data_IF_673508375848
#
_entry.id   IF_673508375848
#
_cell.length_a   1.000
_cell.length_b   1.000
_cell.length_c   1.000
_cell.angle_alpha   90.00
_cell.angle_beta   90.00
_cell.angle_gamma   90.00
#
_symmetry.space_group_name_H-M   'P 1'
#
loop_
_entity.id
_entity.type
_entity.pdbx_description
1 polymer ?
#
# COMPACT_ATOMS: atom_id res chain seq x y z
N UNK A 1 2.53 -2.58 -7.15
CA UNK A 1 0.61 -2.88 -7.19
C UNK A 1 0.94 -4.36 -6.30
N UNK A 2 -0.16 -4.81 -5.63
CA UNK A 2 -0.50 -5.72 -4.68
C UNK A 2 -1.46 -6.04 -5.49
N UNK A 3 -1.63 -7.62 -5.66
CA UNK A 3 -3.17 -8.43 -5.72
C UNK A 3 -3.51 -8.68 -4.52
N UNK A 4 -4.95 -7.91 -4.58
CA UNK A 4 -5.73 -8.82 -2.87
C UNK A 4 -6.11 -9.77 -3.13
N UNK A 5 -6.44 -10.60 -1.88
CA UNK A 5 -7.13 -11.61 -2.07
C UNK A 5 -8.66 -11.68 -2.26
N UNK A 6 -9.19 -12.68 -2.94
CA UNK A 6 -10.49 -12.52 -3.37
C UNK A 6 -11.02 -13.57 -3.71
N UNK A 7 -12.15 -14.02 -3.75
CA UNK A 7 -13.34 -15.39 -3.90
C UNK A 7 -14.74 -14.99 -4.83
N UNK A 8 -14.75 -15.84 -5.22
CA UNK A 8 -15.59 -15.58 -6.69
C UNK A 8 -17.21 -16.49 -5.75
N UNK A 9 -18.05 -16.50 -6.32
CA UNK A 9 -19.17 -16.73 -6.31
C UNK A 9 -20.45 -17.02 -7.19
N UNK A 10 -21.32 -17.69 -7.34
CA UNK A 10 -22.15 -17.48 -8.69
C UNK A 10 -23.43 -17.39 -8.15
N UNK A 11 -24.57 -16.83 -8.92
CA UNK A 11 -26.00 -17.42 -9.04
C UNK A 11 -26.16 -17.46 -10.52
N UNK A 12 -27.74 -18.46 -10.62
CA UNK A 12 -27.90 -18.38 -11.93
C UNK A 12 -27.89 -17.14 -13.32
N UNK A 13 -27.92 -16.27 -12.60
CA UNK A 13 -28.01 -14.73 -12.95
C UNK A 13 -26.94 -13.74 -12.86
N UNK A 14 -26.34 -14.21 -11.31
CA UNK A 14 -25.45 -12.93 -11.32
C UNK A 14 -23.91 -14.03 -10.96
N UNK A 15 -22.68 -12.91 -11.23
CA UNK A 15 -21.13 -13.26 -11.04
C UNK A 15 -21.23 -12.47 -9.75
N UNK A 16 -20.91 -12.71 -8.20
CA UNK A 16 -20.34 -12.17 -7.23
C UNK A 16 -18.79 -12.48 -6.70
N UNK A 17 -18.48 -11.36 -7.06
CA UNK A 17 -16.41 -11.22 -6.82
C UNK A 17 -16.59 -10.28 -5.59
N UNK A 18 -15.86 -10.66 -4.35
CA UNK A 18 -15.61 -10.68 -2.87
C UNK A 18 -13.96 -10.21 -3.16
N UNK A 19 -13.88 -8.98 -2.79
CA UNK A 19 -12.01 -8.25 -3.16
C UNK A 19 -11.82 -7.90 -1.07
N UNK A 20 -10.85 -8.45 -1.09
CA UNK A 20 -10.08 -8.09 0.35
C UNK A 20 -9.23 -6.55 -0.02
N UNK A 21 -9.66 -5.58 0.44
CA UNK A 21 -8.88 -4.54 0.76
C UNK A 21 -9.00 -3.92 1.83
N UNK A 22 -8.28 -4.06 2.68
CA UNK A 22 -8.29 -3.67 4.20
C UNK A 22 -7.50 -1.95 4.27
N UNK A 23 -6.90 -1.96 2.95
CA UNK A 23 -5.76 -0.27 2.72
C UNK A 23 -6.30 0.29 1.99
N UNK A 24 -7.46 0.27 1.23
CA UNK A 24 -7.74 0.69 -0.23
C UNK A 24 -8.91 1.89 0.49
N UNK A 25 -8.35 3.56 0.04
CA UNK A 25 -9.23 4.12 0.33
C UNK A 25 -10.47 4.18 -0.77
N UNK A 26 -11.42 4.33 0.36
CA UNK A 26 -12.83 3.97 -0.21
C UNK A 26 -13.47 5.43 -1.79
N UNK A 27 -12.61 5.92 -1.78
CA UNK A 27 -12.98 7.54 -2.75
C UNK A 27 -12.31 6.85 -3.96
N UNK A 28 -11.58 6.16 -4.06
CA UNK A 28 -10.54 5.56 -5.26
C UNK A 28 -10.52 4.41 -5.69
N UNK A 29 -11.85 3.93 -6.08
CA UNK A 29 -11.99 2.66 -6.42
C UNK A 29 -12.26 2.74 -8.09
N UNK A 30 -11.76 2.47 -8.73
CA UNK A 30 -12.18 2.27 -10.22
C UNK A 30 -12.60 0.58 -10.60
N UNK A 31 -13.47 0.03 -11.41
CA UNK A 31 -13.97 -1.46 -11.88
C UNK A 31 -14.32 -1.28 -13.45
N UNK A 32 -13.44 -1.88 -14.55
CA UNK A 32 -13.52 -2.01 -15.57
C UNK A 32 -14.19 -3.55 -15.67
N UNK A 33 -15.61 -3.65 -16.61
CA UNK A 33 -15.74 -5.09 -17.03
C UNK A 33 -16.45 -5.11 -18.04
N UNK A 34 -16.24 -5.99 -18.80
CA UNK A 34 -16.34 -5.69 -20.47
C UNK A 34 -16.00 -7.65 -20.77
N UNK A 35 -17.40 -8.19 -21.52
CA UNK A 35 -16.95 -9.74 -21.79
C UNK A 35 -17.21 -10.47 -20.95
N UNK A 36 -15.72 -10.98 -21.26
CA UNK A 36 -15.18 -11.78 -19.91
C UNK A 36 -13.80 -11.23 -19.26
N UNK A 37 -13.65 -10.43 -19.50
CA UNK A 37 -12.60 -9.34 -18.47
C UNK A 37 -12.88 -8.19 -17.31
N UNK A 38 -12.03 -8.20 -16.24
CA UNK A 38 -12.89 -7.82 -15.49
C UNK A 38 -11.96 -6.91 -14.56
N UNK A 39 -11.37 -6.11 -14.36
CA UNK A 39 -10.07 -5.27 -13.89
C UNK A 39 -11.19 -4.14 -13.01
N UNK A 40 -10.15 -4.10 -11.65
CA UNK A 40 -10.65 -3.60 -10.50
C UNK A 40 -9.24 -2.99 -10.26
N UNK A 41 -9.30 -1.63 -9.69
CA UNK A 41 -8.12 -0.79 -9.27
C UNK A 41 -8.30 0.09 -8.11
N UNK A 42 -7.76 -0.05 -6.98
CA UNK A 42 -7.99 0.22 -6.15
C UNK A 42 -6.56 0.82 -4.93
N UNK A 43 -5.86 1.74 -5.07
CA UNK A 43 -4.36 1.68 -4.64
C UNK A 43 -4.36 1.64 -3.00
N UNK A 44 -3.65 0.35 -2.81
CA UNK A 44 -2.54 0.08 -3.82
C UNK A 44 -2.70 -1.20 -4.34
N UNK A 45 -3.80 -1.91 -4.38
CA UNK A 45 -4.50 -3.25 -4.92
C UNK A 45 -4.75 -2.95 -6.80
N UNK A 46 -4.23 -4.05 -7.20
CA UNK A 46 -5.03 -4.67 -8.67
C UNK A 46 -5.28 -5.58 -9.10
N UNK A 47 -6.93 -5.78 -9.46
CA UNK A 47 -6.92 -7.21 -9.84
C UNK A 47 -7.26 -7.37 -10.99
N UNK A 48 -7.06 -8.08 -11.86
CA UNK A 48 -7.30 -8.18 -13.39
C UNK A 48 -7.89 -10.18 -13.56
N UNK A 49 -9.05 -10.58 -13.81
CA UNK A 49 -9.45 -11.96 -13.76
C UNK A 49 -10.14 -11.67 -15.21
N UNK A 50 -9.76 -13.01 -16.18
CA UNK A 50 -10.25 -13.78 -17.45
C UNK A 50 -11.11 -14.47 -16.84
N UNK A 51 -12.52 -14.24 -16.47
CA UNK A 51 -13.67 -15.19 -16.35
C UNK A 51 -13.80 -15.76 -17.70
N UNK A 52 -14.47 -17.46 -17.13
CA UNK A 52 -14.58 -18.15 -18.33
C UNK A 52 -16.09 -18.13 -18.88
N UNK A 53 -16.58 -17.05 -18.47
CA UNK A 53 -18.14 -16.81 -19.08
C UNK A 53 -17.92 -15.16 -19.04
N UNK A 54 -19.53 -15.21 -20.15
CA UNK A 54 -19.63 -13.40 -20.38
C UNK A 54 -20.38 -13.00 -19.37
N UNK A 55 -20.00 -11.47 -18.87
CA UNK A 55 -20.80 -10.72 -18.46
C UNK A 55 -21.30 -9.50 -19.22
N UNK A 56 -22.21 -9.03 -18.61
CA UNK A 56 -22.72 -7.53 -19.29
C UNK A 56 -23.04 -6.49 -18.85
N UNK A 57 -23.10 -5.19 -19.48
CA UNK A 57 -23.29 -3.51 -18.58
C UNK A 57 -24.91 -3.33 -18.93
N UNK A 58 -25.24 -3.56 -17.80
CA UNK A 58 -26.68 -3.73 -17.77
C UNK A 58 -27.42 -2.38 -17.12
N UNK A 59 -26.78 -2.12 -16.29
CA UNK A 59 -26.77 -0.93 -15.10
C UNK A 59 -27.57 -1.80 -14.01
N UNK A 60 -27.68 -3.07 -13.67
CA UNK A 60 -27.91 -3.88 -12.68
C UNK A 60 -27.36 -4.56 -12.05
N UNK A 61 -25.32 -4.02 -12.13
CA UNK A 61 -24.56 -4.24 -11.44
C UNK A 61 -24.56 -3.73 -9.64
N UNK A 62 -24.15 -4.29 -8.82
CA UNK A 62 -24.08 -3.82 -7.53
C UNK A 62 -23.34 -3.94 -6.90
N UNK A 63 -22.69 -2.68 -6.49
CA UNK A 63 -21.72 -2.36 -5.68
C UNK A 63 -21.39 -2.44 -4.32
N UNK A 64 -21.07 -2.75 -3.17
CA UNK A 64 -20.78 -2.74 -1.67
C UNK A 64 -19.67 -3.12 -1.22
N UNK A 65 -18.96 -1.74 -0.25
CA UNK A 65 -18.17 -1.84 0.59
C UNK A 65 -18.11 -1.83 1.84
N UNK A 66 -17.73 -3.09 2.79
CA UNK A 66 -17.76 -3.17 4.17
C UNK A 66 -16.51 -2.52 4.93
N UNK A 67 -16.16 -1.45 4.98
CA UNK A 67 -15.32 -1.05 5.50
C UNK A 67 -14.98 -1.11 7.16
N UNK A 68 -15.61 -2.19 8.05
CA UNK A 68 -15.24 -2.99 9.12
C UNK A 68 -14.59 -3.87 8.42
N UNK A 69 -14.62 -4.52 7.45
CA UNK A 69 -14.21 -6.26 7.18
C UNK A 69 -13.18 -5.60 5.96
N UNK A 70 -13.09 -4.66 5.21
CA UNK A 70 -12.40 -4.29 4.50
C UNK A 70 -12.60 -4.95 3.05
N UNK A 71 -14.11 -5.67 2.60
CA UNK A 71 -14.00 -6.35 1.83
C UNK A 71 -15.01 -5.05 0.80
N UNK A 72 -14.49 -5.12 -0.64
CA UNK A 72 -15.30 -4.87 -1.56
C UNK A 72 -15.96 -5.66 -2.30
N UNK A 73 -17.44 -6.14 -2.40
CA UNK A 73 -17.94 -7.38 -2.72
C UNK A 73 -19.24 -6.49 -3.92
N UNK A 74 -19.00 -6.95 -5.50
CA UNK A 74 -19.61 -6.52 -6.49
C UNK A 74 -20.41 -7.58 -7.11
N UNK A 75 -21.44 -7.60 -7.59
CA UNK A 75 -22.34 -8.50 -8.27
C UNK A 75 -22.72 -8.00 -9.85
N UNK A 76 -22.22 -8.88 -10.49
CA UNK A 76 -22.10 -8.53 -12.21
C UNK A 76 -22.90 -9.47 -12.49
N UNK A 77 -24.02 -9.17 -14.10
CA UNK A 77 -24.77 -9.78 -14.65
C UNK A 77 -24.01 -10.63 -15.56
N UNK A 78 -25.09 -11.66 -15.50
CA UNK A 78 -24.17 -12.82 -16.92
C UNK A 78 -24.66 -12.63 -17.95
N UNK A 79 -24.67 -12.45 -18.87
CA UNK A 79 -25.13 -12.24 -20.11
C UNK A 79 -26.03 -13.15 -20.52
N UNK A 80 -25.66 -14.73 -20.27
CA UNK A 80 -26.40 -15.80 -20.75
C UNK A 80 -27.42 -16.38 -18.90
N UNK A 81 -28.66 -15.46 -18.85
CA UNK A 81 -29.09 -16.46 -17.85
C UNK A 81 -29.06 -17.72 -17.73
N UNK A 82 -28.74 -18.22 -16.45
CA UNK A 82 -28.85 -19.81 -16.11
C UNK A 82 -27.41 -20.45 -16.60
N UNK A 83 -26.60 -19.90 -17.08
CA UNK A 83 -24.99 -20.19 -17.49
C UNK A 83 -24.22 -20.41 -16.36
N UNK A 84 -23.59 -21.54 -16.03
CA UNK A 84 -22.93 -21.97 -14.82
C UNK A 84 -21.00 -21.43 -15.48
N UNK A 85 -20.58 -20.81 -14.28
CA UNK A 85 -18.93 -20.59 -15.08
C UNK A 85 -18.50 -21.63 -14.31
N UNK A 86 -17.51 -22.40 -14.84
CA UNK A 86 -16.80 -23.47 -14.36
C UNK A 86 -15.79 -23.11 -14.06
N UNK A 87 -14.39 -23.66 -12.97
CA UNK A 87 -13.97 -23.05 -12.52
C UNK A 87 -13.15 -22.01 -11.87
N UNK A 88 -14.08 -21.24 -11.31
CA UNK A 88 -14.34 -20.01 -10.24
C UNK A 88 -13.24 -19.97 -8.93
N UNK A 89 -12.80 -21.20 -8.63
CA UNK A 89 -11.95 -21.68 -7.71
C UNK A 89 -10.43 -21.94 -8.01
N UNK A 90 -9.85 -22.05 -9.79
CA UNK A 90 -8.85 -22.03 -9.81
C UNK A 90 -8.17 -20.27 -10.26
N UNK A 91 -8.46 -19.86 -9.20
CA UNK A 91 -7.52 -18.07 -8.99
C UNK A 91 -6.57 -18.27 -9.96
N UNK A 92 -5.92 -18.99 -9.99
CA UNK A 92 -4.37 -19.03 -10.82
C UNK A 92 -4.70 -19.47 -12.19
N UNK A 93 -6.23 -19.29 -12.74
CA UNK A 93 -6.34 -19.49 -14.02
C UNK A 93 -7.60 -18.52 -14.47
N UNK A 94 -7.71 -18.05 -13.55
CA UNK A 94 -8.20 -16.84 -14.11
C UNK A 94 -7.06 -15.37 -13.78
N UNK A 95 -6.58 -15.21 -12.87
CA UNK A 95 -4.94 -14.44 -13.26
C UNK A 95 -4.45 -14.39 -14.79
N UNK A 96 -4.19 -15.69 -14.97
CA UNK A 96 -3.45 -15.97 -16.09
C UNK A 96 -3.67 -15.38 -17.52
N UNK A 97 -2.63 -14.55 -17.96
CA UNK A 97 -2.35 -13.56 -18.96
C UNK A 97 -3.21 -14.36 -20.56
N UNK A 98 -4.12 -14.45 -20.99
CA UNK A 98 -4.57 -14.35 -22.32
C UNK A 98 -3.71 -14.95 -23.06
N UNK A 99 -3.44 -16.18 -23.60
CA UNK A 99 -2.28 -16.42 -24.23
C UNK A 99 -3.20 -16.32 -26.20
N UNK A 100 -2.21 -15.06 -26.14
CA UNK A 100 -2.01 -14.78 -27.12
C UNK A 100 -1.76 -15.88 -28.64
N UNK A 101 -2.87 -16.57 -28.99
CA UNK A 101 -2.56 -17.44 -29.91
C UNK A 101 -1.92 -16.83 -31.20
N UNK A 102 -0.05 -16.63 -31.73
CA UNK A 102 0.37 -15.78 -32.08
C UNK A 102 0.56 -17.27 -33.06
N UNK A 103 -0.10 -17.90 -33.42
CA UNK A 103 -0.02 -19.10 -34.43
C UNK A 103 -0.43 -17.75 -35.64
N UNK A 104 1.02 -17.07 -36.09
CA UNK A 104 0.69 -16.86 -37.30
C UNK A 104 0.41 -18.01 -38.22
N UNK A 105 -0.28 -17.76 -39.10
CA UNK A 105 -0.87 -18.88 -40.09
C UNK A 105 0.13 -18.78 -41.30
N UNK A 106 1.14 -20.40 -41.62
CA UNK A 106 2.27 -20.04 -41.88
C UNK A 106 2.60 -19.79 -43.42
N UNK A 107 1.06 -19.22 -44.53
CA UNK A 107 0.80 -19.65 -45.90
C UNK A 107 0.29 -18.22 -46.03
N UNK A 108 0.58 -16.87 -46.59
CA UNK A 108 0.10 -15.87 -47.27
C UNK A 108 -0.07 -16.30 -48.46
N UNK A 109 -1.25 -16.30 -49.52
CA UNK A 109 -1.06 -16.13 -50.89
C UNK A 109 -0.66 -15.10 -51.38
N UNK A 110 0.39 -15.20 -52.44
CA UNK A 110 1.06 -13.83 -52.95
C UNK A 110 0.07 -13.71 -54.46
N UNK A 111 -0.52 -13.22 -53.59
CA UNK A 111 -1.61 -12.84 -55.09
C UNK A 111 -2.85 -11.84 -54.95
N UNK A 112 -2.37 -10.59 -55.48
CA UNK A 112 -4.08 -9.27 -55.53
C UNK A 112 -3.18 -8.42 -54.77
N UNK A 113 -3.24 -7.17 -55.55
CA UNK A 113 -2.89 -5.69 -54.51
C UNK A 113 -3.75 -5.16 -53.62
N UNK A 114 -3.77 -5.30 -52.46
CA UNK A 114 -4.92 -4.24 -51.73
C UNK A 114 -3.96 -3.55 -51.09
N UNK A 115 -4.18 -1.91 -50.68
CA UNK A 115 -3.52 -0.80 -50.00
C UNK A 115 -3.04 -1.06 -49.00
N UNK A 116 -1.90 -1.26 -48.41
CA UNK A 116 -1.81 -1.17 -46.90
C UNK A 116 -2.63 -0.46 -46.75
N UNK A 117 -3.85 -0.82 -45.55
CA UNK A 117 -4.59 0.20 -44.69
C UNK A 117 -3.37 -0.10 -43.66
N UNK A 118 -2.89 0.91 -43.23
CA UNK A 118 -2.71 1.50 -41.90
C UNK A 118 -3.68 1.16 -40.99
N UNK A 119 -3.19 -0.41 -40.70
CA UNK A 119 -3.74 -0.57 -38.82
C UNK A 119 -3.07 0.04 -38.16
N UNK A 120 -3.94 1.08 -37.86
CA UNK A 120 -3.66 1.49 -36.48
C UNK A 120 -3.46 0.89 -35.71
N UNK A 121 -2.34 0.36 -34.84
CA UNK A 121 -2.00 -0.80 -33.63
C UNK A 121 -2.23 0.61 -33.23
N UNK A 122 -3.65 0.58 -32.82
CA UNK A 122 -4.10 0.96 -31.51
C UNK A 122 -3.43 0.14 -30.47
N UNK A 123 -1.75 0.84 -29.95
CA UNK A 123 -1.47 0.06 -28.71
C UNK A 123 -2.19 -0.37 -27.50
N UNK A 124 -3.00 -1.18 -28.00
CA UNK A 124 -3.64 -1.33 -26.63
C UNK A 124 -3.22 -1.96 -25.17
N UNK A 125 -2.88 -0.97 -24.67
CA UNK A 125 -2.00 -0.46 -23.50
C UNK A 125 -2.46 -2.04 -22.59
N UNK A 126 -1.14 -2.58 -22.70
CA UNK A 126 -0.66 -3.66 -22.18
C UNK A 126 -1.19 -4.12 -20.43
N UNK A 127 -2.22 -3.81 -20.25
CA UNK A 127 -2.44 -4.34 -18.55
C UNK A 127 -1.80 -5.66 -18.28
N UNK A 128 -1.56 -5.99 -18.86
CA UNK A 128 -0.74 -7.64 -18.48
C UNK A 128 0.17 -7.25 -17.26
N UNK A 129 -0.27 -6.52 -16.14
CA UNK A 129 0.87 -7.03 -15.05
C UNK A 129 1.10 -8.19 -14.93
N UNK A 130 2.15 -9.12 -14.68
CA UNK A 130 2.33 -9.76 -13.77
C UNK A 130 1.65 -9.89 -12.49
N UNK A 131 0.44 -10.78 -11.83
CA UNK A 131 -0.11 -10.61 -11.01
C UNK A 131 0.45 -12.27 -9.94
N UNK A 132 0.78 -11.87 -8.95
CA UNK A 132 1.43 -13.27 -8.30
C UNK A 132 -0.49 -13.48 -7.23
N UNK A 133 -0.85 -14.54 -7.08
CA UNK A 133 -1.98 -14.94 -6.10
C UNK A 133 -1.54 -14.31 -4.73
N UNK A 134 -2.66 -14.10 -4.03
CA UNK A 134 -2.67 -13.63 -2.31
C UNK A 134 -1.92 -14.43 -1.66
N UNK A 135 -0.78 -14.74 -0.87
CA UNK A 135 -0.68 -16.02 -0.14
C UNK A 135 -0.37 -15.49 1.62
N UNK A 136 -1.55 -15.93 2.28
CA UNK A 136 -1.99 -15.73 3.44
C UNK A 136 -0.43 -16.09 4.34
N UNK A 137 1.04 -14.98 4.37
CA UNK A 137 2.52 -15.39 4.64
C UNK A 137 1.76 -15.58 6.29
N UNK A 138 1.53 -17.14 6.61
CA UNK A 138 1.72 -17.08 8.37
C UNK A 138 2.60 -16.15 8.98
N UNK A 139 2.22 -15.73 10.25
CA UNK A 139 3.08 -14.92 10.84
C UNK A 139 4.44 -15.77 11.22
N UNK A 140 4.04 -16.89 11.30
CA UNK A 140 5.73 -18.04 11.52
C UNK A 140 7.03 -17.81 10.19
N UNK A 141 6.84 -17.68 9.16
CA UNK A 141 7.55 -17.39 8.09
C UNK A 141 7.69 -15.82 8.03
N UNK A 142 6.99 -14.90 8.44
CA UNK A 142 7.70 -13.55 8.61
C UNK A 142 7.97 -13.37 10.31
N UNK A 143 9.64 -14.10 10.55
CA UNK A 143 10.04 -14.23 11.70
C UNK A 143 10.80 -12.79 11.21
N UNK A 144 10.37 -11.34 11.30
CA UNK A 144 10.69 -10.05 11.19
C UNK A 144 11.57 -9.77 12.57
N UNK A 145 13.12 -10.25 12.23
CA UNK A 145 14.26 -10.30 13.42
C UNK A 145 13.87 -8.60 14.15
N UNK A 146 13.19 -7.49 13.70
CA UNK A 146 13.30 -6.32 14.19
C UNK A 146 11.81 -5.85 14.05
N UNK A 147 11.16 -4.88 15.51
CA UNK A 147 10.51 -4.47 15.50
C UNK A 147 10.42 -3.20 15.88
N UNK A 148 9.31 -2.46 15.61
CA UNK A 148 9.12 -0.87 15.50
C UNK A 148 7.91 -0.23 16.51
N UNK A 149 7.31 0.55 16.36
CA UNK A 149 6.68 1.39 16.57
C UNK A 149 6.13 1.83 17.94
N UNK A 150 5.27 2.15 18.45
CA UNK A 150 5.20 2.23 19.96
C UNK A 150 5.25 0.84 20.50
N UNK A 151 5.53 0.92 21.77
CA UNK A 151 6.82 -0.42 22.53
C UNK A 151 6.82 -1.80 22.08
N UNK A 152 7.08 -1.35 20.84
CA UNK A 152 7.79 -2.48 19.27
C UNK A 152 7.22 -3.47 19.24
N UNK A 153 5.49 -3.05 18.95
CA UNK A 153 4.57 -3.71 18.75
C UNK A 153 4.18 -4.30 17.56
N UNK A 154 4.83 -3.54 16.41
CA UNK A 154 4.40 -3.80 15.22
C UNK A 154 5.47 -4.81 14.58
N UNK A 155 5.21 -5.02 13.33
CA UNK A 155 6.47 -5.98 12.40
C UNK A 155 5.70 -6.33 11.06
N UNK A 156 6.14 -6.64 10.18
CA UNK A 156 5.84 -7.24 9.02
C UNK A 156 4.82 -6.35 8.27
N UNK A 157 4.19 -4.97 8.40
CA UNK A 157 3.93 -4.48 7.66
C UNK A 157 4.12 -3.33 6.71
N UNK A 158 5.46 -2.81 6.55
CA UNK A 158 6.49 -2.29 5.69
C UNK A 158 6.73 -2.99 4.92
N UNK A 159 7.38 -4.27 5.39
CA UNK A 159 7.36 -5.01 3.92
C UNK A 159 6.49 -5.52 2.84
N UNK A 160 5.25 -5.33 3.35
CA UNK A 160 3.94 -5.52 2.83
C UNK A 160 3.67 -4.66 1.19
N UNK A 161 3.54 -2.70 1.95
CA UNK A 161 3.57 -1.41 1.86
C UNK A 161 4.89 -0.96 1.61
N UNK A 162 6.14 -1.69 1.53
CA UNK A 162 7.25 -0.89 1.52
C UNK A 162 7.27 0.19 -0.18
N UNK A 163 6.55 0.09 -1.20
CA UNK A 163 6.85 0.84 -2.88
C UNK A 163 6.06 2.10 -2.59
N UNK A 164 4.91 1.65 -1.27
CA UNK A 164 4.26 2.90 -1.32
C UNK A 164 4.09 3.90 -0.24
N UNK A 165 5.01 3.21 1.27
CA UNK A 165 5.28 3.92 2.38
C UNK A 165 6.65 4.63 1.61
N UNK A 166 7.52 4.10 0.95
CA UNK A 166 8.58 4.93 0.77
C UNK A 166 9.09 5.94 0.77
N UNK A 167 8.14 6.75 0.19
CA UNK A 167 8.44 8.31 0.57
C UNK A 167 7.75 8.71 2.13
N UNK A 168 7.31 8.08 2.60
CA UNK A 168 7.08 8.34 4.09
C UNK A 168 7.96 8.21 5.14
N UNK A 169 8.68 6.79 4.75
CA UNK A 169 9.95 6.57 5.75
C UNK A 169 11.36 6.54 5.30
N UNK A 170 12.24 7.40 5.59
CA UNK A 170 13.64 7.39 5.39
C UNK A 170 14.47 6.32 5.39
N UNK A 171 13.51 5.12 6.19
CA UNK A 171 14.57 3.73 6.04
C UNK A 171 13.89 2.47 5.26
N UNK A 172 14.34 2.29 4.11
CA UNK A 172 14.00 1.37 3.07
C UNK A 172 13.29 0.18 4.13
N UNK A 173 13.85 -0.65 4.67
CA UNK A 173 13.49 -2.10 4.79
C UNK A 173 13.80 -1.98 6.60
N UNK A 174 12.67 -1.54 7.33
CA UNK A 174 12.46 -1.31 8.81
C UNK A 174 12.28 -2.75 9.32
N UNK A 175 11.51 -3.78 8.87
CA UNK A 175 11.57 -5.19 9.34
C UNK A 175 12.74 -5.88 9.37
N UNK A 176 13.76 -5.28 8.65
CA UNK A 176 15.41 -6.53 8.68
C UNK A 176 16.20 -5.59 9.07
N UNK A 177 15.85 -3.96 9.57
CA UNK A 177 17.42 -3.69 10.31
C UNK A 177 16.98 -3.27 11.51
N UNK A 178 18.31 -3.81 12.17
CA UNK A 178 17.88 -3.62 13.60
C UNK A 178 18.03 -1.87 14.26
N UNK A 179 17.71 -1.90 15.65
CA UNK A 179 17.80 -0.31 16.15
C UNK A 179 18.88 -0.12 15.75
N UNK A 180 19.99 -0.42 16.18
CA UNK A 180 21.15 0.30 16.37
C UNK A 180 21.70 0.51 14.44
N UNK A 181 21.53 -0.09 13.69
CA UNK A 181 21.96 0.17 12.07
C UNK A 181 20.70 0.72 11.97
N UNK A 182 19.51 1.01 12.37
CA UNK A 182 18.48 2.00 11.60
C UNK A 182 19.17 4.31 12.26
N UNK A 183 19.67 3.70 13.96
CA UNK A 183 20.37 4.95 14.56
C UNK A 183 21.56 5.19 13.46
N UNK A 184 22.09 4.50 13.16
CA UNK A 184 23.51 5.07 12.42
C UNK A 184 22.92 5.35 10.90
N UNK A 185 21.81 4.59 10.13
CA UNK A 185 21.46 4.90 8.85
C UNK A 185 21.03 6.67 9.10
N UNK A 186 20.06 6.78 9.75
CA UNK A 186 19.46 8.43 10.73
C UNK A 186 20.87 9.31 10.54
N UNK A 187 21.76 8.70 11.34
CA UNK A 187 22.76 9.83 11.33
C UNK A 187 23.32 10.22 10.22
N UNK A 188 23.54 9.36 9.11
CA UNK A 188 24.83 9.46 8.47
C UNK A 188 23.54 9.87 7.24
N UNK A 189 22.14 9.71 7.10
CA UNK A 189 21.28 10.84 6.21
C UNK A 189 21.30 12.39 7.04
N UNK A 190 21.68 11.99 8.31
CA UNK A 190 21.22 13.68 8.81
C UNK A 190 22.23 14.47 7.92
N UNK A 191 23.60 14.06 8.40
CA UNK A 191 25.09 13.95 8.10
C UNK A 191 25.26 14.88 6.64
N UNK A 192 24.92 14.08 5.46
CA UNK A 192 24.37 14.22 4.15
C UNK A 192 23.82 15.17 3.84
N UNK A 193 22.47 15.36 4.49
CA UNK A 193 21.34 16.33 3.89
C UNK A 193 22.02 18.38 4.69
N UNK A 194 22.42 17.72 5.94
CA UNK A 194 23.01 19.02 6.42
C UNK A 194 23.92 19.91 5.67
N UNK A 195 23.09 21.20 5.24
CA UNK A 195 23.76 22.37 4.52
C UNK A 195 24.29 23.44 5.13
N UNK A 196 25.64 23.50 6.14
CA UNK A 196 25.73 24.73 6.48
C UNK A 196 25.21 26.20 6.45
N UNK A 197 25.28 26.13 4.86
CA UNK A 197 24.57 27.53 3.94
C UNK A 197 23.31 27.74 4.30
N UNK A 198 22.44 27.01 4.23
CA UNK A 198 21.29 27.45 4.72
C UNK A 198 20.74 27.98 6.72
N UNK A 199 21.97 28.04 7.44
CA UNK A 199 22.09 27.83 8.55
C UNK A 199 23.11 29.64 8.76
N UNK A 200 23.69 29.65 7.60
CA UNK A 200 24.46 30.93 7.85
C UNK A 200 23.40 32.10 8.08
N UNK A 201 22.48 32.49 7.61
CA UNK A 201 21.69 33.68 7.90
C UNK A 201 21.63 33.52 9.72
N UNK A 202 21.02 32.44 10.08
CA UNK A 202 20.97 32.28 11.95
C UNK A 202 22.47 32.81 12.33
N UNK A 203 23.31 32.51 11.81
CA UNK A 203 24.31 32.66 12.36
C UNK A 203 24.25 34.32 12.62
N UNK A 204 24.33 34.70 11.47
CA UNK A 204 24.91 36.53 11.02
C UNK A 204 23.33 37.42 11.37
N UNK A 205 22.33 37.02 11.78
CA UNK A 205 20.54 37.21 12.32
C UNK A 205 20.52 37.01 13.57
N UNK A 206 21.51 36.59 14.58
CA UNK A 206 21.06 35.79 15.84
C UNK A 206 20.20 36.63 16.98
N UNK A 207 19.50 37.88 16.32
CA UNK A 207 19.18 38.80 17.61
C UNK A 207 17.90 37.95 18.12
N UNK A 208 17.40 37.74 16.94
CA UNK A 208 15.78 36.70 17.83
C UNK A 208 16.13 35.89 18.71
N UNK A 209 16.98 35.03 18.13
CA UNK A 209 17.65 33.39 18.77
C UNK A 209 18.44 34.10 20.28
N UNK A 210 19.01 35.13 20.53
CA UNK A 210 19.02 35.74 21.47
C UNK A 210 18.49 35.90 22.42
N UNK A 211 17.78 36.58 21.90
CA UNK A 211 15.71 37.02 22.42
C UNK A 211 15.49 35.95 23.30
N UNK A 212 15.48 34.41 22.51
CA UNK A 212 14.61 33.06 23.01
C UNK A 212 15.37 32.86 24.28
N UNK A 213 17.05 32.81 24.05
CA UNK A 213 17.90 31.88 24.77
C UNK A 213 17.94 32.80 26.26
N UNK A 214 18.15 34.24 26.22
CA UNK A 214 17.45 34.77 27.39
C UNK A 214 16.70 35.06 27.73
N UNK A 215 15.61 34.64 27.45
CA UNK A 215 14.02 34.43 28.00
C UNK A 215 14.07 33.27 29.25
N UNK A 216 13.84 33.74 30.02
CA UNK A 216 13.30 33.78 31.83
C UNK A 216 12.03 32.89 31.56
N UNK A 217 11.62 32.22 31.69
CA UNK A 217 10.01 32.03 31.90
C UNK A 217 9.65 31.90 33.38
N UNK A 218 8.47 32.81 33.95
CA UNK A 218 8.33 32.93 35.44
C UNK A 218 7.94 31.80 35.99
N UNK A 219 8.19 30.15 35.62
CA UNK A 219 8.12 29.28 36.33
C UNK A 219 9.09 28.30 36.49
N UNK A 220 10.20 29.35 36.02
CA UNK A 220 11.61 28.41 36.32
C UNK A 220 11.71 29.08 38.21
N UNK A 221 11.77 30.24 38.12
CA UNK A 221 12.01 30.64 39.64
C UNK A 221 11.34 29.59 40.46
N UNK A 222 9.85 29.51 40.16
CA UNK A 222 8.95 28.64 41.34
C UNK A 222 9.61 27.33 41.04
N UNK A 223 9.82 26.76 40.29
CA UNK A 223 10.40 25.11 40.20
C UNK A 223 11.88 25.40 40.85
N UNK A 224 12.88 26.08 40.70
CA UNK A 224 13.74 25.75 41.86
C UNK A 224 13.76 25.98 42.84
N UNK A 225 12.64 27.12 42.96
CA UNK A 225 12.46 27.19 44.92
C UNK A 225 11.44 25.73 45.29
N UNK A 226 11.05 25.12 44.31
CA UNK A 226 10.20 24.02 44.63
C UNK A 226 11.61 22.70 45.03
N UNK A 227 12.12 22.77 44.08
CA UNK A 227 13.33 21.10 44.26
C UNK A 227 14.19 22.13 45.11
N UNK A 228 14.35 23.03 45.32
CA UNK A 228 15.59 23.49 46.64
C UNK A 228 14.86 23.11 48.44
N UNK A 229 13.43 23.77 47.96
CA UNK A 229 12.44 22.78 49.38
C UNK A 229 12.20 21.22 49.24
N UNK A 230 12.31 20.71 48.02
CA UNK A 230 12.66 19.06 48.23
C UNK A 230 13.82 18.59 48.74
N UNK A 231 14.76 19.25 47.95
CA UNK A 231 16.22 18.90 48.41
C UNK A 231 16.47 19.20 50.12
N UNK A 232 16.14 20.13 50.46
CA UNK A 232 16.41 20.64 52.30
C UNK A 232 15.60 19.47 52.54
N UNK A 233 14.22 19.41 52.40
CA UNK A 233 13.11 18.24 53.44
C UNK A 233 13.81 16.77 53.14
N UNK A 234 14.64 16.79 51.97
CA UNK A 234 15.12 15.42 52.11
C UNK A 234 16.39 15.54 53.17
N UNK A 235 17.27 16.66 52.88
CA UNK A 235 18.58 16.81 53.87
C UNK A 235 17.84 16.31 55.49
N UNK A 236 17.08 17.33 55.76
CA UNK A 236 16.33 17.35 56.99
C UNK A 236 15.47 15.95 57.08
N UNK A 237 15.19 14.93 56.56
CA UNK A 237 14.84 13.58 57.20
C UNK A 237 15.89 12.98 57.23
N UNK A 238 16.98 12.84 56.17
CA UNK A 238 18.24 12.21 56.39
C UNK A 238 19.28 12.34 57.81
N UNK A 239 19.27 13.74 58.07
CA UNK A 239 19.54 14.28 59.68
C UNK A 239 18.46 13.62 61.14
N UNK A 240 17.58 13.44 60.54
CA UNK A 240 16.89 13.04 61.83
C UNK A 240 16.20 11.28 62.21
N UNK A 241 17.05 10.81 61.26
CA UNK A 241 17.16 9.28 61.00
C UNK A 241 18.70 8.77 61.85
N UNK A 242 19.54 9.27 61.92
CA UNK A 242 20.72 9.72 62.95
C UNK A 242 20.68 9.83 64.22
#
# INVERSE_FOLDING_TARGET
MLTPAFDLSQDPDFLTIAIRVPYARVSEFDVYFEGSDFKFYAKPYFLRLTLPGRIVENGSEQGSYDADKGIFTIRLPKETPGQHFEGLNMLTALLAPRKSRTAKPLVEEIGASEIPEEVVDDEEFDWEIEQTPYEEVSESALNPQCHYGFGNLRSGVLQRLQDELSDVIDIKDPDFTPAAERRQKRLAAELAKFDPDHYLADFFEDEAIEQILKYNPWWTDKYSKMTAFLEKSQEQENHATL
#
